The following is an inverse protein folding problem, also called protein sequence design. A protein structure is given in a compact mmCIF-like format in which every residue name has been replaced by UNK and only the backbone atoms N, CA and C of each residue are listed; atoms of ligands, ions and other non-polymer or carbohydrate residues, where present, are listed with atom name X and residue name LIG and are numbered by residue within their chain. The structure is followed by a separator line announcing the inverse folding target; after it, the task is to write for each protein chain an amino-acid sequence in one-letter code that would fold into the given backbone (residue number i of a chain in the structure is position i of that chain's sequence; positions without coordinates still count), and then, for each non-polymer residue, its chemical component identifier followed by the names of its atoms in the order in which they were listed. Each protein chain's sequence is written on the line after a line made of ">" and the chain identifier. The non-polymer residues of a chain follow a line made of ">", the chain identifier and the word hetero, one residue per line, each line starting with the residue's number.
data_IF_231035371579
#
_entry.id   IF_231035371579
#
_cell.length_a   1.000
_cell.length_b   1.000
_cell.length_c   1.000
_cell.angle_alpha   90.00
_cell.angle_beta   90.00
_cell.angle_gamma   90.00
#
_symmetry.space_group_name_H-M   'P 1'
#
loop_
_entity.id
_entity.type
_entity.pdbx_description
1 polymer ?
#
# COMPACT_ATOMS: atom_id res chain seq x y z
N UNK A 1 -27.28 59.46 9.88
CA UNK A 1 -27.81 58.03 8.97
C UNK A 1 -28.70 57.47 9.50
N UNK A 2 -30.24 57.39 8.97
CA UNK A 2 -31.20 57.09 9.08
C UNK A 2 -31.40 55.38 10.09
N UNK A 3 -32.27 55.38 11.38
CA UNK A 3 -32.49 54.48 12.36
C UNK A 3 -32.46 52.95 10.75
N UNK A 4 -33.42 52.62 10.40
CA UNK A 4 -33.72 52.13 9.16
C UNK A 4 -32.36 51.40 8.92
N UNK A 5 -31.57 51.90 8.57
CA UNK A 5 -30.28 51.15 7.72
C UNK A 5 -29.98 50.62 8.77
N UNK A 6 -29.56 51.09 9.53
CA UNK A 6 -28.83 50.26 10.84
C UNK A 6 -30.13 48.58 11.07
N UNK A 7 -31.27 48.84 10.95
CA UNK A 7 -31.99 47.77 11.44
C UNK A 7 -32.00 46.99 10.44
N UNK A 8 -31.71 47.24 8.79
CA UNK A 8 -31.81 46.53 7.93
C UNK A 8 -30.30 45.75 7.60
N UNK A 9 -28.80 46.55 7.95
CA UNK A 9 -27.53 45.80 8.14
C UNK A 9 -27.39 44.13 9.19
N UNK A 10 -28.28 44.68 10.26
CA UNK A 10 -28.60 43.82 11.40
C UNK A 10 -28.94 42.49 10.79
N UNK A 11 -30.13 43.16 10.37
CA UNK A 11 -30.96 41.88 9.98
C UNK A 11 -30.12 41.33 8.78
N UNK A 12 -29.43 41.66 8.50
CA UNK A 12 -28.98 41.01 7.33
C UNK A 12 -27.54 40.20 7.62
N UNK A 13 -27.14 40.51 8.67
CA UNK A 13 -25.74 40.00 9.22
C UNK A 13 -26.24 38.74 9.90
N UNK A 14 -27.49 39.05 10.69
CA UNK A 14 -28.23 38.12 12.08
C UNK A 14 -28.57 37.10 10.68
N UNK A 15 -29.03 37.21 9.31
CA UNK A 15 -29.40 36.14 8.47
C UNK A 15 -28.20 35.21 8.19
N UNK A 16 -27.07 36.11 7.61
CA UNK A 16 -26.14 35.48 7.40
C UNK A 16 -25.44 34.42 8.34
N UNK A 17 -25.03 34.69 9.45
CA UNK A 17 -24.31 34.33 11.04
C UNK A 17 -25.32 33.11 10.78
N UNK A 18 -26.48 33.09 10.51
CA UNK A 18 -27.66 31.89 11.01
C UNK A 18 -27.54 30.91 9.59
N UNK A 19 -27.15 31.09 8.34
CA UNK A 19 -27.86 30.36 7.81
C UNK A 19 -25.69 29.92 7.05
N UNK A 20 -24.83 30.40 7.66
CA UNK A 20 -23.24 29.67 8.09
C UNK A 20 -23.12 28.76 8.99
N UNK A 21 -23.85 28.91 10.06
CA UNK A 21 -24.10 28.37 10.99
C UNK A 21 -25.18 27.08 11.08
N UNK A 22 -26.20 27.01 10.03
CA UNK A 22 -26.75 26.19 9.70
C UNK A 22 -26.40 25.16 8.23
N UNK A 23 -25.61 25.96 7.79
CA UNK A 23 -24.79 24.80 6.81
C UNK A 23 -23.71 24.28 7.19
N UNK A 24 -22.88 24.32 8.31
CA UNK A 24 -21.86 23.64 8.56
C UNK A 24 -22.33 22.58 10.05
N UNK A 25 -23.45 23.00 9.98
CA UNK A 25 -23.77 21.34 11.30
C UNK A 25 -24.39 20.67 10.40
N UNK A 26 -25.07 21.39 9.13
CA UNK A 26 -25.84 20.19 8.22
C UNK A 26 -24.92 19.14 7.10
N UNK A 27 -23.89 19.86 7.10
CA UNK A 27 -23.10 18.74 6.78
C UNK A 27 -22.17 17.93 7.25
N UNK A 28 -21.60 18.01 8.62
CA UNK A 28 -21.23 17.22 9.53
C UNK A 28 -22.55 16.07 10.01
N UNK A 29 -23.87 16.04 10.02
CA UNK A 29 -24.40 15.06 10.46
C UNK A 29 -24.93 14.06 9.22
N UNK A 30 -24.94 14.85 7.93
CA UNK A 30 -24.70 13.90 6.85
C UNK A 30 -23.33 13.05 6.68
N UNK A 31 -22.21 14.00 6.68
CA UNK A 31 -20.97 13.27 6.68
C UNK A 31 -20.95 12.12 7.83
N UNK A 32 -21.80 12.16 9.26
CA UNK A 32 -21.43 11.21 10.12
C UNK A 32 -22.69 9.93 9.68
N UNK A 33 -23.51 10.40 9.74
CA UNK A 33 -24.70 9.55 8.80
C UNK A 33 -24.33 8.44 7.41
N UNK A 34 -23.17 8.89 6.79
CA UNK A 34 -22.44 8.16 5.59
C UNK A 34 -21.56 6.91 6.59
N UNK A 35 -21.29 7.47 7.52
CA UNK A 35 -19.87 6.86 8.70
C UNK A 35 -20.54 5.47 9.17
N UNK A 36 -21.57 5.35 9.62
CA UNK A 36 -22.06 4.77 10.13
C UNK A 36 -22.52 3.38 10.03
N UNK A 37 -22.69 3.02 8.95
CA UNK A 37 -22.81 1.26 8.44
C UNK A 37 -22.02 1.09 7.08
N UNK A 38 -20.70 1.46 6.70
CA UNK A 38 -20.10 1.79 5.38
C UNK A 38 -18.79 0.41 5.90
N UNK A 39 -18.76 -1.01 5.84
CA UNK A 39 -17.94 -1.52 5.56
C UNK A 39 -17.14 -1.23 4.64
N UNK A 40 -15.50 -0.88 4.91
CA UNK A 40 -14.17 -0.62 4.30
C UNK A 40 -13.90 -1.59 3.72
N UNK A 41 -14.28 -2.00 2.14
CA UNK A 41 -13.97 -2.68 1.35
C UNK A 41 -12.64 -2.46 1.23
N UNK A 42 -11.43 -3.13 1.25
CA UNK A 42 -10.11 -2.56 0.66
C UNK A 42 -10.13 -3.87 -0.30
N UNK A 43 -9.74 -3.06 -1.62
CA UNK A 43 -9.17 -3.91 -2.86
C UNK A 43 -7.60 -3.99 -3.12
N UNK A 44 -7.15 -5.36 -2.46
CA UNK A 44 -5.67 -5.64 -2.41
C UNK A 44 -5.02 -6.93 -2.98
N UNK A 45 -4.00 -6.55 -3.71
CA UNK A 45 -3.44 -7.41 -4.42
C UNK A 45 -1.76 -7.79 -3.98
N UNK A 46 -1.85 -8.76 -3.33
CA UNK A 46 -0.35 -9.45 -2.15
C UNK A 46 0.47 -10.25 -2.87
N UNK A 47 -0.06 -10.48 -4.21
CA UNK A 47 1.31 -11.46 -4.81
C UNK A 47 1.54 -10.82 -6.16
N UNK A 48 2.45 -9.33 -6.14
CA UNK A 48 3.17 -8.49 -7.19
C UNK A 48 4.49 -8.47 -6.86
N UNK A 49 5.03 -9.52 -8.15
CA UNK A 49 6.37 -9.53 -8.68
C UNK A 49 6.76 -8.30 -9.16
N UNK A 50 7.71 -8.04 -8.85
CA UNK A 50 8.72 -6.77 -9.25
C UNK A 50 9.95 -7.24 -10.80
N UNK A 51 10.65 -6.43 -11.58
CA UNK A 51 11.33 -6.75 -12.19
C UNK A 51 12.30 -8.26 -11.66
N UNK A 52 12.69 -7.47 -10.47
CA UNK A 52 13.86 -8.46 -9.82
C UNK A 52 13.37 -9.79 -9.77
N UNK A 53 12.36 -10.22 -9.91
CA UNK A 53 12.18 -11.81 -10.04
C UNK A 53 11.46 -11.97 -12.02
N UNK A 54 11.37 -11.46 -12.58
CA UNK A 54 10.36 -11.49 -14.20
C UNK A 54 11.21 -11.64 -14.70
N UNK A 55 12.20 -10.58 -14.80
CA UNK A 55 13.98 -10.92 -15.55
C UNK A 55 12.84 -9.80 -17.29
N UNK A 56 11.68 -9.93 -17.58
CA UNK A 56 11.49 -9.32 -18.55
C UNK A 56 10.83 -7.79 -18.16
N UNK A 57 10.92 -7.34 -17.12
CA UNK A 57 10.61 -5.75 -16.89
C UNK A 57 11.90 -5.13 -16.54
N UNK A 58 13.04 -5.35 -16.91
CA UNK A 58 14.05 -4.95 -16.28
C UNK A 58 14.76 -4.16 -17.43
N UNK A 59 14.18 -3.19 -17.72
CA UNK A 59 14.02 -2.43 -19.20
C UNK A 59 15.54 -1.76 -18.45
N UNK A 60 16.70 -1.62 -19.25
CA UNK A 60 17.86 -0.92 -19.07
C UNK A 60 17.88 0.42 -19.34
N UNK A 61 18.12 0.99 -18.36
CA UNK A 61 18.00 2.69 -17.82
C UNK A 61 16.64 3.39 -17.63
N UNK A 62 15.36 2.37 -17.42
CA UNK A 62 14.45 2.74 -17.06
C UNK A 62 13.56 2.23 -15.19
N UNK A 63 13.77 3.08 -14.63
CA UNK A 63 12.85 2.62 -13.39
C UNK A 63 11.67 2.40 -13.32
N UNK A 64 11.13 1.10 -13.15
CA UNK A 64 9.83 0.76 -13.23
C UNK A 64 9.07 0.85 -12.07
N UNK A 65 9.73 0.88 -10.77
CA UNK A 65 9.06 1.45 -9.49
C UNK A 65 7.76 2.08 -9.07
N UNK A 66 7.83 3.37 -10.10
CA UNK A 66 6.75 4.52 -10.29
C UNK A 66 5.69 4.13 -10.82
N UNK A 67 6.33 3.31 -12.35
CA UNK A 67 5.15 2.76 -12.69
C UNK A 67 4.36 1.63 -12.27
N UNK A 68 4.86 1.00 -11.11
CA UNK A 68 4.05 -0.11 -10.46
C UNK A 68 3.00 0.84 -9.88
N UNK A 69 3.38 1.37 -8.95
CA UNK A 69 2.75 2.22 -8.09
C UNK A 69 1.33 2.86 -8.60
N UNK A 70 1.55 3.81 -9.58
CA UNK A 70 0.68 4.54 -10.89
C UNK A 70 0.01 3.83 -11.52
N UNK A 71 0.53 1.90 -11.62
CA UNK A 71 -0.62 0.76 -12.21
C UNK A 71 -1.47 0.79 -11.09
N UNK A 72 -1.08 0.00 -9.94
CA UNK A 72 -2.24 0.12 -8.88
C UNK A 72 -3.23 0.85 -8.73
N UNK A 73 -2.49 2.29 -8.70
CA UNK A 73 -3.59 3.22 -8.22
C UNK A 73 -4.45 3.54 -9.25
N UNK A 74 -4.34 3.56 -10.72
CA UNK A 74 -5.17 3.54 -11.95
C UNK A 74 -5.94 1.99 -11.57
N UNK A 75 -5.92 1.10 -10.92
CA UNK A 75 -6.28 -0.18 -11.19
C UNK A 75 -7.38 0.11 -9.74
N UNK A 76 -7.18 1.06 -8.75
CA UNK A 76 -7.95 1.20 -7.85
C UNK A 76 -7.33 0.66 -6.58
N UNK A 77 -6.65 0.34 -6.77
CA UNK A 77 -6.00 -1.14 -5.43
C UNK A 77 -5.75 -0.05 -4.08
N UNK A 78 -6.36 -0.39 -3.20
CA UNK A 78 -5.79 0.33 -1.46
C UNK A 78 -4.31 0.14 -1.17
N UNK A 79 -4.12 -1.43 -1.77
CA UNK A 79 -3.33 -1.70 -0.65
C UNK A 79 -2.40 -2.82 -2.15
N UNK A 80 -0.97 -2.78 -1.96
CA UNK A 80 -0.02 -3.84 -3.16
C UNK A 80 1.06 -4.51 -2.34
N UNK A 81 1.52 -5.40 -2.47
CA UNK A 81 1.97 -6.35 -1.72
C UNK A 81 3.86 -6.80 -2.45
N UNK A 82 4.88 -6.41 -2.62
CA UNK A 82 5.39 -6.44 -3.29
C UNK A 82 6.60 -7.79 -2.93
N UNK A 83 6.51 -8.78 -3.25
CA UNK A 83 6.71 -10.10 -2.81
C UNK A 83 7.48 -10.79 -4.26
N UNK A 84 8.99 -10.47 -4.00
CA UNK A 84 9.56 -10.86 -5.39
C UNK A 84 10.14 -12.41 -5.14
N UNK A 85 10.60 -13.31 -5.60
CA UNK A 85 11.33 -14.67 -5.03
C UNK A 85 13.00 -14.01 -5.17
N UNK A 86 12.79 -14.17 -3.30
CA UNK A 86 14.38 -14.23 -2.78
C UNK A 86 14.92 -12.84 -2.81
N UNK A 87 14.14 -11.90 -3.49
CA UNK A 87 14.98 -10.48 -3.87
C UNK A 87 14.45 -9.48 -3.36
N UNK A 88 14.99 -8.00 -2.70
CA UNK A 88 14.23 -7.03 -1.97
C UNK A 88 15.23 -5.96 -3.30
N UNK A 89 15.58 -6.13 -4.25
CA UNK A 89 16.79 -5.26 -4.72
C UNK A 89 15.48 -4.04 -5.11
N UNK A 90 14.22 -4.10 -5.50
CA UNK A 90 13.21 -3.42 -6.13
C UNK A 90 12.62 -3.20 -4.83
N UNK A 91 12.26 -3.41 -3.74
CA UNK A 91 11.45 -3.23 -2.54
C UNK A 91 11.85 -1.93 -1.99
N UNK A 92 12.64 -0.84 -1.52
CA UNK A 92 12.81 0.18 -1.52
C UNK A 92 12.44 1.36 -2.43
N UNK A 93 12.61 0.69 -3.92
CA UNK A 93 11.79 2.23 -5.05
C UNK A 93 10.70 2.02 -4.87
N UNK A 94 9.95 0.70 -5.02
CA UNK A 94 8.80 1.20 -5.10
C UNK A 94 8.14 1.44 -3.31
N UNK A 95 8.75 1.42 -2.12
CA UNK A 95 8.39 2.14 -1.19
C UNK A 95 8.68 3.42 -1.37
N UNK A 96 9.60 4.10 -1.77
CA UNK A 96 9.70 5.39 -1.86
C UNK A 96 9.00 5.87 -2.77
N UNK A 97 9.03 5.23 -4.09
CA UNK A 97 7.54 5.54 -5.22
C UNK A 97 6.44 5.86 -4.62
N UNK A 98 5.67 4.64 -3.67
CA UNK A 98 4.76 4.92 -2.61
C UNK A 98 4.21 6.23 -1.51
N UNK A 99 5.56 6.59 -0.97
CA UNK A 99 5.43 8.03 0.01
C UNK A 99 4.27 9.05 -0.77
N UNK A 100 4.09 9.26 -1.80
CA UNK A 100 3.31 10.41 -2.23
C UNK A 100 1.84 9.76 -3.12
N UNK A 101 1.80 8.44 -2.79
CA UNK A 101 1.09 7.88 -3.51
C UNK A 101 -0.58 7.45 -2.24
N UNK A 102 -1.72 7.41 -2.63
CA UNK A 102 -2.63 6.66 -1.59
C UNK A 102 -2.84 5.37 -1.63
N UNK A 103 -1.78 4.74 -2.35
CA UNK A 103 -1.66 3.15 -2.24
C UNK A 103 -0.83 2.60 -1.26
N UNK A 104 -1.25 1.82 -0.46
CA UNK A 104 -0.38 1.65 0.46
C UNK A 104 0.81 0.20 0.21
N UNK A 105 2.04 0.31 0.60
CA UNK A 105 2.81 -0.82 0.06
C UNK A 105 3.49 -1.26 0.66
N UNK A 106 3.02 -3.37 0.86
CA UNK A 106 3.67 -4.02 2.12
C UNK A 106 4.57 -4.96 1.60
N UNK A 107 5.76 -4.65 2.06
CA UNK A 107 6.96 -5.24 2.00
C UNK A 107 6.99 -6.61 1.91
N UNK A 108 7.32 -7.59 1.37
CA UNK A 108 7.41 -8.75 0.78
C UNK A 108 8.30 -9.72 0.33
N UNK A 109 8.17 -11.14 0.73
CA UNK A 109 9.16 -11.77 -0.25
C UNK A 109 8.11 -13.86 -0.61
N UNK A 110 8.46 -13.80 -1.50
CA UNK A 110 8.41 -15.32 -1.82
C UNK A 110 8.88 -15.96 -1.53
N UNK A 111 9.08 -16.75 -1.13
CA UNK A 111 9.87 -18.16 -0.62
C UNK A 111 9.09 -19.54 -0.92
N UNK A 112 9.74 -20.62 -1.85
CA UNK A 112 9.98 -21.89 -2.02
C UNK A 112 10.54 -22.88 -1.34
N UNK A 113 9.90 -23.75 -0.89
CA UNK A 113 10.63 -24.93 0.38
C UNK A 113 9.82 -26.40 0.35
N UNK A 114 10.48 -26.89 0.73
CA UNK A 114 10.04 -28.08 1.18
C UNK A 114 9.69 -28.53 3.05
N UNK A 115 8.54 -29.16 2.80
CA UNK A 115 8.30 -29.45 4.54
C UNK A 115 7.61 -30.71 4.38
N UNK A 116 7.39 -31.45 5.39
CA UNK A 116 7.64 -32.96 5.62
C UNK A 116 6.00 -33.44 4.52
N UNK A 117 6.85 -34.41 3.71
CA UNK A 117 5.48 -34.40 2.83
C UNK A 117 4.68 -33.89 1.85
N UNK A 118 5.90 -32.46 1.70
CA UNK A 118 5.13 -32.13 0.69
C UNK A 118 6.77 -31.12 -0.10
N UNK A 119 7.23 -31.48 -0.87
CA UNK A 119 8.55 -31.11 -1.70
C UNK A 119 8.62 -29.84 -2.55
N UNK A 120 7.35 -29.21 -2.90
CA UNK A 120 7.04 -27.56 -3.85
C UNK A 120 5.60 -26.61 -2.83
N UNK A 121 6.25 -26.23 -1.44
CA UNK A 121 5.51 -25.38 -1.14
C UNK A 121 5.82 -23.81 -1.28
N UNK A 122 5.20 -22.80 -1.76
CA UNK A 122 5.19 -21.62 -2.42
C UNK A 122 4.68 -20.81 -0.65
N UNK A 123 5.31 -19.74 -0.02
CA UNK A 123 4.78 -19.15 1.03
C UNK A 123 5.05 -17.38 0.26
N UNK A 124 4.08 -16.68 0.32
CA UNK A 124 4.29 -15.34 0.25
C UNK A 124 4.18 -14.72 1.83
N UNK A 125 5.55 -14.39 1.78
CA UNK A 125 5.57 -14.11 3.71
C UNK A 125 5.25 -12.08 3.13
N UNK A 126 4.26 -11.44 3.81
CA UNK A 126 4.05 -10.33 4.34
C UNK A 126 4.93 -9.47 5.75
N UNK A 127 5.47 -8.55 5.14
CA UNK A 127 5.96 -7.58 6.75
C UNK A 127 4.58 -6.76 6.35
N UNK A 128 4.23 -6.46 7.89
CA UNK A 128 4.03 -4.47 8.33
C UNK A 128 4.58 -3.31 7.17
N UNK A 129 3.56 -2.72 7.22
CA UNK A 129 3.89 -1.29 6.42
C UNK A 129 4.96 -0.81 7.13
N UNK A 130 5.35 -0.99 8.12
CA UNK A 130 6.78 -0.26 8.89
C UNK A 130 7.83 -0.70 8.84
N UNK A 131 7.55 -1.64 7.90
CA UNK A 131 9.18 -2.76 7.68
C UNK A 131 9.70 -2.44 6.68
N UNK A 132 10.98 -2.08 6.23
CA UNK A 132 11.85 -2.33 5.37
C UNK A 132 12.27 -3.32 4.55
N UNK A 133 13.25 -3.00 3.80
CA UNK A 133 14.21 -4.46 2.90
C UNK A 133 14.46 -4.47 3.80
N UNK A 134 15.55 -4.41 4.92
CA UNK A 134 16.39 -5.01 6.10
C UNK A 134 15.08 -6.18 6.66
N UNK A 135 14.15 -6.19 7.23
CA UNK A 135 13.65 -7.36 7.55
C UNK A 135 13.37 -7.92 6.65
N UNK A 136 12.97 -8.16 5.37
CA UNK A 136 13.09 -9.14 4.75
C UNK A 136 14.16 -9.74 4.60
N UNK A 137 15.40 -9.07 4.19
CA UNK A 137 17.04 -9.41 4.37
C UNK A 137 17.23 -9.96 5.00
N UNK A 138 16.66 -10.16 6.77
CA UNK A 138 16.71 -10.64 7.99
C UNK A 138 16.17 -11.88 7.68
N UNK A 139 14.78 -12.62 7.22
CA UNK A 139 14.29 -13.22 7.07
C UNK A 139 15.42 -14.32 6.00
N UNK A 140 15.16 -13.74 5.18
CA UNK A 140 16.00 -14.70 3.73
C UNK A 140 17.70 -15.06 4.81
N UNK A 141 18.05 -14.12 5.16
CA UNK A 141 19.61 -14.93 5.83
C UNK A 141 19.28 -15.81 6.89
N UNK A 142 18.09 -15.98 7.57
CA UNK A 142 17.90 -16.81 8.56
C UNK A 142 17.87 -18.27 7.92
N UNK A 143 16.68 -18.08 6.74
CA UNK A 143 17.11 -18.94 5.99
C UNK A 143 17.98 -19.65 5.33
N UNK A 144 18.32 -19.24 5.19
CA UNK A 144 19.80 -18.97 4.60
C UNK A 144 20.43 -19.07 3.30
N UNK A 145 19.54 -18.04 2.52
CA UNK A 145 19.10 -18.20 1.11
C UNK A 145 20.42 -17.49 0.21
N UNK A 146 21.22 -18.50 -0.31
CA UNK A 146 22.62 -17.21 -1.02
C UNK A 146 22.22 -17.21 -2.19
N UNK A 147 22.79 -15.80 -1.96
CA UNK A 147 22.80 -14.40 -3.07
C UNK A 147 22.63 -15.16 -4.51
N UNK A 148 23.24 -16.26 -5.13
CA UNK A 148 22.81 -16.77 -6.48
C UNK A 148 21.35 -17.08 -6.62
N UNK A 149 20.59 -17.11 -5.55
CA UNK A 149 19.09 -17.46 -5.49
C UNK A 149 18.09 -16.33 -5.61
N UNK A 150 18.92 -14.83 -5.60
CA UNK A 150 18.14 -13.98 -5.61
C UNK A 150 17.37 -14.08 -7.05
N UNK A 151 15.24 -13.73 -6.92
CA UNK A 151 15.25 -13.75 -8.18
C UNK A 151 14.82 -14.98 -8.77
N UNK A 152 15.44 -15.84 -8.36
CA UNK A 152 14.85 -17.29 -8.84
C UNK A 152 13.83 -18.27 -8.12
N UNK A 153 12.83 -18.74 -9.33
CA UNK A 153 11.12 -19.19 -8.46
C UNK A 153 11.93 -20.51 -9.09
N UNK A 154 12.66 -20.95 -9.00
CA UNK A 154 13.08 -22.70 -9.10
C UNK A 154 14.23 -22.99 -7.91
N UNK A 155 14.88 -22.07 -7.36
CA UNK A 155 15.33 -22.49 -5.96
C UNK A 155 14.57 -22.95 -4.56
N UNK A 156 14.91 -23.47 -4.29
CA UNK A 156 14.00 -24.59 -2.64
C UNK A 156 15.01 -24.25 -1.95
N UNK A 157 14.52 -23.80 -0.62
CA UNK A 157 15.06 -23.72 0.46
C UNK A 157 14.22 -25.23 1.23
N UNK A 158 15.41 -25.65 1.41
CA UNK A 158 15.44 -27.03 2.26
C UNK A 158 16.35 -26.98 3.79
N UNK A 159 15.69 -26.87 4.59
CA UNK A 159 16.36 -26.79 6.28
C UNK A 159 15.82 -28.18 6.49
N UNK A 160 16.88 -28.57 7.41
CA UNK A 160 16.52 -29.37 8.35
C UNK A 160 15.02 -29.33 9.78
N UNK A 161 14.45 -29.82 9.73
CA UNK A 161 13.40 -29.54 11.29
C UNK A 161 14.01 -30.16 12.18
N UNK A 162 14.87 -29.08 13.01
CA UNK A 162 15.51 -29.15 14.03
C UNK A 162 14.37 -29.82 15.79
#
# INVERSE_FOLDING_TARGET
>A
MSKQVKQKLSQRIEKEVINETSSETRTLSAKVEKTRGRNKSYLIDLRIHSPSSLGYLNLDGIDTAPALVRLAKVKGLDVIAVTDYYAVDYLERVLEAGQNSSVVILPGVVVRCQVEGCDDVVLSCLFPESAGSQSVRALLRALKVPAHARGRHDYIVDLAFE
#
